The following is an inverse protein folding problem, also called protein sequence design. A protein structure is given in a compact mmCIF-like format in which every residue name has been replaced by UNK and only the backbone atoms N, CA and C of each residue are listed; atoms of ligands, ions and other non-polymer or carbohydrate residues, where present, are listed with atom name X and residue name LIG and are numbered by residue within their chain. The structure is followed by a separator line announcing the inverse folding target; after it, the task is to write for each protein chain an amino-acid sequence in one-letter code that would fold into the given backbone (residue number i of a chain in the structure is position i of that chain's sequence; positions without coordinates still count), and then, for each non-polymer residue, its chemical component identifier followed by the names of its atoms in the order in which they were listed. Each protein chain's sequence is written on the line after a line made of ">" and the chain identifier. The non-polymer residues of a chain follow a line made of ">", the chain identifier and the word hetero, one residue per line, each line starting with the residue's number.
data_IF_740335956234
#
_entry.id   IF_740335956234
#
_cell.length_a   1.000
_cell.length_b   1.000
_cell.length_c   1.000
_cell.angle_alpha   90.00
_cell.angle_beta   90.00
_cell.angle_gamma   90.00
#
_symmetry.space_group_name_H-M   'P 1'
#
loop_
_entity.id
_entity.type
_entity.pdbx_description
1 polymer ?
#
# COMPACT_ATOMS: atom_id res chain seq x y z
N UNK A 1 -41.04 -1.87 -54.47
CA UNK A 1 -41.95 -1.53 -53.25
C UNK A 1 -41.87 -1.96 -51.78
N UNK A 2 -40.73 -2.99 -51.62
CA UNK A 2 -39.53 -2.08 -51.06
C UNK A 2 -40.02 -1.83 -49.51
N UNK A 3 -38.92 -2.59 -48.81
CA UNK A 3 -37.92 -2.32 -48.45
C UNK A 3 -37.43 -1.95 -47.05
N UNK A 4 -37.53 -2.95 -45.78
CA UNK A 4 -36.80 -2.07 -44.54
C UNK A 4 -36.63 -3.11 -43.74
N UNK A 5 -36.13 -3.84 -43.65
CA UNK A 5 -35.91 -5.26 -42.53
C UNK A 5 -34.42 -4.68 -42.15
N UNK A 6 -34.11 -3.82 -41.48
CA UNK A 6 -32.88 -3.84 -41.00
C UNK A 6 -33.16 -4.17 -39.12
N UNK A 7 -32.81 -5.55 -39.29
CA UNK A 7 -32.38 -6.08 -38.12
C UNK A 7 -31.16 -6.14 -37.18
N UNK A 8 -30.60 -5.18 -36.81
CA UNK A 8 -28.74 -4.98 -36.00
C UNK A 8 -28.68 -6.45 -36.24
N UNK A 9 -27.40 -6.39 -36.44
CA UNK A 9 -26.23 -7.40 -36.01
C UNK A 9 -25.95 -7.48 -34.88
N UNK A 10 -26.06 -7.46 -33.61
CA UNK A 10 -25.63 -7.95 -32.45
C UNK A 10 -24.16 -8.74 -32.86
N UNK A 11 -23.17 -7.66 -33.21
CA UNK A 11 -21.31 -8.33 -32.92
C UNK A 11 -21.25 -8.33 -31.36
N UNK A 12 -21.27 -9.81 -31.02
CA UNK A 12 -20.23 -9.82 -29.37
C UNK A 12 -19.33 -9.47 -29.05
N UNK A 13 -19.15 -8.54 -29.02
CA UNK A 13 -17.83 -7.81 -28.76
C UNK A 13 -17.03 -9.35 -27.89
N UNK A 14 -16.44 -9.56 -28.28
CA UNK A 14 -15.42 -10.54 -27.43
C UNK A 14 -14.72 -9.73 -26.38
N UNK A 15 -14.70 -9.73 -25.33
CA UNK A 15 -14.31 -9.03 -24.06
C UNK A 15 -12.94 -10.17 -24.06
N UNK A 16 -11.88 -10.05 -25.07
CA UNK A 16 -10.57 -9.65 -25.21
C UNK A 16 -10.16 -8.87 -23.86
N UNK A 17 -9.89 -9.64 -22.24
CA UNK A 17 -9.43 -9.01 -21.06
C UNK A 17 -7.90 -7.98 -21.86
N UNK A 18 -8.56 -6.97 -21.81
CA UNK A 18 -7.26 -5.62 -22.21
C UNK A 18 -6.61 -5.64 -21.07
N UNK A 19 -5.60 -6.60 -20.97
CA UNK A 19 -4.44 -6.54 -19.64
C UNK A 19 -3.47 -5.26 -20.14
N UNK A 20 -4.41 -4.32 -19.10
CA UNK A 20 -3.66 -2.69 -18.82
C UNK A 20 -2.43 -3.05 -18.62
N UNK A 21 -1.72 -2.50 -19.65
CA UNK A 21 -0.67 -2.23 -19.94
C UNK A 21 0.12 -0.97 -19.82
N UNK A 22 -0.57 -0.33 -18.51
CA UNK A 22 -0.15 0.87 -17.23
C UNK A 22 0.04 0.30 -16.00
N UNK A 23 -0.02 -1.35 -15.86
CA UNK A 23 0.59 -1.43 -14.73
C UNK A 23 2.19 -1.74 -14.75
N UNK A 24 3.05 -0.74 -14.90
CA UNK A 24 4.26 -0.85 -14.88
C UNK A 24 5.01 -1.95 -14.04
N UNK A 25 5.37 -3.35 -14.74
CA UNK A 25 5.91 -4.27 -14.25
C UNK A 25 7.21 -4.60 -13.68
N UNK A 26 7.53 -3.23 -13.73
CA UNK A 26 9.21 -3.24 -13.02
C UNK A 26 8.67 -3.04 -11.18
N UNK A 27 7.95 -2.84 -10.81
CA UNK A 27 8.06 -2.13 -9.20
C UNK A 27 7.70 -4.14 -8.75
N UNK A 28 7.30 -5.11 -9.41
CA UNK A 28 7.34 -6.21 -8.68
C UNK A 28 8.57 -6.83 -8.13
N UNK A 29 8.84 -7.13 -6.51
CA UNK A 29 10.41 -8.18 -6.40
C UNK A 29 11.10 -6.48 -6.46
N UNK A 30 11.09 -5.32 -6.87
CA UNK A 30 11.74 -4.39 -7.09
C UNK A 30 13.14 -4.40 -6.35
N UNK A 31 12.39 -3.80 -5.03
CA UNK A 31 12.90 -3.99 -3.36
C UNK A 31 13.05 -4.95 -2.83
N UNK A 32 13.43 -6.47 -3.30
CA UNK A 32 13.61 -7.68 -3.33
C UNK A 32 14.91 -7.55 -1.69
N UNK A 33 14.53 -7.37 -0.55
CA UNK A 33 15.88 -7.49 0.49
C UNK A 33 16.40 -5.87 0.99
N UNK A 34 16.26 -5.13 0.16
CA UNK A 34 15.95 -3.53 0.42
C UNK A 34 14.66 -3.35 1.89
N UNK A 35 15.24 -2.02 3.02
CA UNK A 35 14.44 -2.11 3.63
C UNK A 35 13.47 -1.02 3.34
N UNK A 36 12.04 -1.16 3.54
CA UNK A 36 10.65 -0.04 3.18
C UNK A 36 10.11 0.30 4.60
N UNK A 37 9.14 1.36 4.66
CA UNK A 37 9.20 1.84 5.95
C UNK A 37 7.43 1.86 5.59
N UNK A 38 6.55 1.67 6.47
CA UNK A 38 5.16 2.16 6.56
C UNK A 38 4.89 3.52 7.01
N UNK A 39 4.14 4.16 6.13
CA UNK A 39 3.53 5.29 5.77
C UNK A 39 2.52 5.06 6.72
N UNK A 40 2.44 5.88 8.02
CA UNK A 40 1.03 6.31 8.06
C UNK A 40 0.55 7.76 8.17
N UNK A 41 -0.39 7.98 7.24
CA UNK A 41 -1.12 8.80 7.04
C UNK A 41 -2.36 8.83 8.00
N UNK A 42 -2.72 9.64 8.74
CA UNK A 42 -3.51 10.11 9.42
C UNK A 42 -5.47 10.35 8.06
N UNK A 43 -5.92 9.18 8.03
CA UNK A 43 -7.07 9.47 6.98
C UNK A 43 -8.23 10.34 7.74
N UNK A 44 -8.08 10.59 8.93
CA UNK A 44 -8.62 11.45 9.80
C UNK A 44 -9.02 13.17 8.73
N UNK A 45 -8.25 13.56 8.43
CA UNK A 45 -8.16 15.03 7.89
C UNK A 45 -9.00 15.06 6.55
N UNK A 46 -8.80 13.61 5.73
CA UNK A 46 -9.62 13.48 4.62
C UNK A 46 -11.06 13.41 4.92
N UNK A 47 -11.09 12.34 6.27
CA UNK A 47 -12.16 11.95 6.16
C UNK A 47 -12.90 13.29 6.73
N UNK A 48 -12.43 14.07 7.53
CA UNK A 48 -13.04 15.11 8.02
C UNK A 48 -13.77 16.04 7.33
N UNK A 49 -13.10 16.11 6.46
CA UNK A 49 -13.55 16.55 4.57
C UNK A 49 -14.49 16.11 4.19
N UNK A 50 -14.79 14.93 4.03
CA UNK A 50 -15.70 14.24 3.19
C UNK A 50 -17.10 14.36 3.95
N UNK A 51 -17.12 13.66 5.43
CA UNK A 51 -18.18 13.76 6.47
C UNK A 51 -18.42 14.51 7.02
N UNK A 52 -17.54 16.08 7.36
CA UNK A 52 -18.27 17.16 7.91
C UNK A 52 -18.84 18.46 6.99
N UNK A 53 -18.30 18.28 5.68
CA UNK A 53 -19.33 19.20 4.99
C UNK A 53 -20.75 18.52 5.01
N UNK A 54 -21.03 17.36 5.00
CA UNK A 54 -22.69 16.61 4.45
C UNK A 54 -22.85 16.77 5.95
N UNK A 55 -22.30 16.76 7.42
CA UNK A 55 -23.27 16.92 8.24
C UNK A 55 -23.51 17.89 8.83
N UNK A 56 -22.41 19.02 8.57
CA UNK A 56 -22.98 20.45 8.61
C UNK A 56 -24.04 20.62 7.91
N UNK A 57 -24.06 20.58 6.67
CA UNK A 57 -25.29 20.77 6.06
C UNK A 57 -26.58 20.39 6.24
N UNK A 58 -26.35 19.15 7.17
CA UNK A 58 -27.58 18.53 7.67
C UNK A 58 -28.08 19.04 8.64
N UNK A 59 -26.93 19.25 9.37
CA UNK A 59 -27.28 20.23 10.80
C UNK A 59 -27.90 21.58 10.51
N UNK A 60 -27.28 22.40 9.17
CA UNK A 60 -27.84 23.78 9.23
C UNK A 60 -29.69 23.23 8.37
N UNK A 61 -29.71 22.20 7.68
CA UNK A 61 -31.27 21.94 7.31
C UNK A 61 -32.16 21.68 8.10
N UNK A 62 -31.57 20.54 9.60
CA UNK A 62 -32.87 20.34 10.43
C UNK A 62 -32.29 21.66 11.34
N UNK A 63 -31.61 22.65 11.35
CA UNK A 63 -31.67 23.80 12.28
C UNK A 63 -32.63 24.24 12.16
N UNK A 64 -33.40 24.56 10.61
CA UNK A 64 -34.21 25.50 10.22
C UNK A 64 -35.84 24.63 9.75
N UNK A 65 -35.28 23.70 9.39
CA UNK A 65 -36.85 22.87 9.49
C UNK A 65 -37.75 23.01 10.60
N UNK A 66 -38.50 23.25 10.93
CA UNK A 66 -39.75 23.13 11.87
C UNK A 66 -40.39 22.11 11.70
N UNK A 67 -39.55 21.10 12.38
CA UNK A 67 -39.93 19.30 12.47
C UNK A 67 -40.93 19.65 13.72
N UNK A 68 -41.23 20.47 14.65
CA UNK A 68 -42.06 20.24 15.05
C UNK A 68 -41.86 19.54 16.66
N UNK A 69 -40.22 19.60 16.46
CA UNK A 69 -39.81 18.51 17.77
C UNK A 69 -39.69 19.57 18.61
N UNK A 70 -39.60 20.50 20.01
CA UNK A 70 -38.91 21.35 20.98
C UNK A 70 -37.96 20.27 21.42
N UNK A 71 -36.65 20.16 21.00
CA UNK A 71 -35.37 19.25 21.97
C UNK A 71 -34.85 20.25 22.67
N UNK A 72 -34.90 20.43 23.98
CA UNK A 72 -34.57 20.94 25.32
C UNK A 72 -33.06 21.11 24.76
N UNK A 73 -32.36 22.48 24.86
CA UNK A 73 -31.23 22.53 24.69
C UNK A 73 -30.16 21.63 25.34
N UNK A 74 -30.40 21.60 26.73
CA UNK A 74 -30.00 20.93 27.50
C UNK A 74 -29.15 19.61 27.27
N UNK A 75 -30.47 18.92 26.17
CA UNK A 75 -30.06 17.54 25.92
C UNK A 75 -28.99 18.13 24.49
N UNK A 76 -29.29 18.55 23.43
CA UNK A 76 -28.59 18.60 22.41
C UNK A 76 -26.83 19.08 22.91
N UNK A 77 -26.32 19.67 23.72
CA UNK A 77 -25.07 20.04 24.05
C UNK A 77 -24.50 18.76 24.56
N UNK A 78 -24.73 18.10 25.45
CA UNK A 78 -23.83 17.22 25.11
C UNK A 78 -23.87 16.03 24.31
N UNK A 79 -25.34 15.79 23.47
CA UNK A 79 -25.16 14.20 22.67
C UNK A 79 -24.18 15.32 21.33
N UNK A 80 -23.95 16.16 21.12
CA UNK A 80 -23.42 16.45 20.04
C UNK A 80 -21.78 16.45 20.96
N UNK A 81 -21.58 16.88 21.55
CA UNK A 81 -19.84 16.83 22.29
C UNK A 81 -19.25 15.06 22.35
N UNK A 82 -20.77 14.63 22.95
CA UNK A 82 -20.80 12.82 22.73
C UNK A 82 -20.24 12.56 21.68
N UNK A 83 -21.03 12.70 20.58
CA UNK A 83 -20.80 12.31 18.77
C UNK A 83 -19.77 12.74 18.51
N UNK A 84 -19.46 14.33 18.57
CA UNK A 84 -17.90 14.51 18.70
C UNK A 84 -16.68 13.77 18.91
N UNK A 85 -16.83 13.62 20.35
CA UNK A 85 -15.90 12.87 20.51
C UNK A 85 -15.74 11.37 20.27
N UNK A 86 -16.75 11.03 20.12
CA UNK A 86 -16.90 9.44 19.40
C UNK A 86 -16.23 9.38 18.01
N UNK A 87 -17.05 9.84 17.55
CA UNK A 87 -16.01 10.43 15.67
C UNK A 87 -15.08 10.48 15.90
N UNK A 88 -14.30 11.57 16.74
CA UNK A 88 -12.78 11.35 16.63
C UNK A 88 -11.62 10.24 17.04
N UNK A 89 -12.46 9.66 18.07
CA UNK A 89 -12.01 8.23 18.45
C UNK A 89 -12.03 7.29 17.35
N UNK A 90 -12.83 7.06 16.84
CA UNK A 90 -13.36 6.44 15.76
C UNK A 90 -12.42 6.57 14.65
N UNK A 91 -12.56 8.02 14.43
CA UNK A 91 -11.69 8.55 12.60
C UNK A 91 -10.14 8.35 12.93
N UNK A 92 -9.83 8.31 14.45
CA UNK A 92 -8.53 8.25 14.97
C UNK A 92 -7.77 6.79 14.32
N UNK A 93 -8.59 5.65 14.63
CA UNK A 93 -8.34 3.85 14.21
C UNK A 93 -8.56 4.01 12.69
N UNK A 94 -8.94 4.94 11.96
CA UNK A 94 -8.73 4.38 10.67
C UNK A 94 -7.40 5.24 10.09
N UNK A 95 -6.32 4.77 10.15
CA UNK A 95 -5.03 4.70 9.90
C UNK A 95 -5.02 4.53 8.50
N UNK A 96 -4.31 4.72 7.48
CA UNK A 96 -4.17 4.58 5.95
C UNK A 96 -2.66 3.86 6.25
N UNK A 97 -2.47 3.05 5.71
CA UNK A 97 -0.79 2.59 6.43
C UNK A 97 -0.60 1.91 4.56
N UNK A 98 0.61 2.46 4.25
CA UNK A 98 1.29 2.00 2.83
C UNK A 98 2.44 2.05 2.78
N UNK A 99 2.87 1.06 2.20
CA UNK A 99 4.48 1.20 1.25
C UNK A 99 4.91 2.82 0.98
N UNK A 100 6.33 3.14 1.71
CA UNK A 100 7.02 4.08 1.34
C UNK A 100 7.74 4.30 0.12
N UNK A 101 7.99 3.64 -0.64
CA UNK A 101 8.28 3.34 -1.83
C UNK A 101 7.82 4.36 -3.27
N UNK A 102 7.83 5.09 -3.97
CA UNK A 102 7.71 6.48 -4.25
C UNK A 102 6.19 5.35 -5.73
N UNK A 103 6.86 4.41 -6.37
CA UNK A 103 6.33 3.50 -7.30
C UNK A 103 5.15 2.73 -6.95
N UNK A 104 5.61 2.19 -5.61
CA UNK A 104 4.59 1.18 -5.14
C UNK A 104 3.48 1.37 -4.42
N UNK A 105 3.67 2.64 -3.54
CA UNK A 105 2.15 2.61 -2.55
C UNK A 105 1.44 1.65 -1.88
N UNK A 106 1.26 0.48 -2.18
CA UNK A 106 0.91 -0.76 -1.80
C UNK A 106 0.50 -0.81 -0.55
N UNK A 107 -0.72 -0.75 0.24
CA UNK A 107 -1.45 -1.19 1.57
C UNK A 107 -0.67 -2.26 2.24
N UNK A 108 -0.54 -2.13 3.59
CA UNK A 108 0.49 -2.82 4.13
C UNK A 108 -0.71 -3.08 5.56
N UNK A 109 -1.01 -4.02 6.13
CA UNK A 109 -1.27 -4.54 7.17
C UNK A 109 -0.16 -5.22 8.32
N UNK A 110 -0.81 -4.72 9.55
CA UNK A 110 0.01 -4.22 10.57
C UNK A 110 1.23 -5.37 10.86
N UNK A 111 0.78 -6.29 10.87
CA UNK A 111 1.55 -7.26 10.96
C UNK A 111 2.84 -7.89 9.76
N UNK A 112 2.34 -7.03 8.42
CA UNK A 112 3.18 -7.07 7.55
C UNK A 112 4.66 -6.70 7.59
N UNK A 113 5.71 -8.05 7.84
CA UNK A 113 7.20 -7.81 8.01
C UNK A 113 7.57 -7.47 6.32
N UNK A 114 6.84 -8.16 4.83
CA UNK A 114 7.31 -7.95 3.55
C UNK A 114 6.35 -7.10 2.89
N UNK A 115 6.82 -5.99 2.09
CA UNK A 115 5.37 -5.47 1.44
C UNK A 115 5.13 -6.45 0.11
N UNK A 116 4.23 -6.75 -0.05
CA UNK A 116 3.52 -8.05 -1.05
C UNK A 116 3.76 -7.76 -2.39
N UNK A 117 3.60 -6.27 -2.67
CA UNK A 117 4.39 -5.86 -3.83
C UNK A 117 5.64 -5.50 -4.63
N UNK A 118 6.30 -4.71 -3.79
CA UNK A 118 7.74 -4.75 -4.25
C UNK A 118 8.70 -5.76 -3.56
N UNK A 119 8.52 -6.39 -2.30
CA UNK A 119 9.57 -7.09 -1.44
C UNK A 119 9.95 -7.09 -0.74
N UNK A 120 10.22 -5.45 -0.90
CA UNK A 120 10.96 -4.73 0.44
C UNK A 120 10.25 -5.18 1.81
N UNK A 121 11.59 -5.40 2.71
CA UNK A 121 11.21 -5.84 4.26
C UNK A 121 11.27 -4.59 4.93
N UNK A 122 9.74 -4.80 5.86
CA UNK A 122 8.96 -3.28 6.47
C UNK A 122 9.83 -3.85 7.97
N UNK A 123 10.59 -2.33 7.84
CA UNK A 123 12.05 -2.09 8.73
C UNK A 123 11.23 -0.77 10.03
N UNK A 124 10.27 -0.39 9.54
CA UNK A 124 9.27 0.31 10.43
C UNK A 124 8.52 1.24 10.13
N UNK A 125 7.90 2.72 11.22
CA UNK A 125 6.45 3.42 10.67
C UNK A 125 7.40 4.32 10.36
N UNK A 126 6.94 5.65 9.16
CA UNK A 126 7.17 6.94 9.28
C UNK A 126 6.22 7.47 9.13
N UNK A 127 5.56 8.63 8.82
CA UNK A 127 4.31 10.00 8.93
C UNK A 127 4.54 10.24 7.34
N UNK A 128 5.57 10.78 6.80
CA UNK A 128 5.69 11.33 6.06
C UNK A 128 6.89 10.95 4.81
N UNK A 129 6.68 10.24 3.42
CA UNK A 129 7.39 9.72 2.75
C UNK A 129 8.74 10.27 2.57
N UNK A 130 9.14 11.71 2.76
CA UNK A 130 10.45 12.62 2.71
C UNK A 130 10.97 12.08 3.49
N UNK A 131 10.45 11.52 4.37
CA UNK A 131 11.55 11.10 6.26
C UNK A 131 12.27 9.61 5.72
N UNK A 132 11.65 9.13 4.57
CA UNK A 132 12.72 8.14 4.37
C UNK A 132 14.07 8.10 4.08
N UNK A 133 14.81 8.80 3.60
CA UNK A 133 16.18 8.80 3.71
C UNK A 133 16.74 9.11 5.17
N UNK A 134 16.18 9.95 6.24
CA UNK A 134 16.84 9.92 7.32
C UNK A 134 16.10 8.65 8.20
N UNK A 135 15.48 7.74 7.63
CA UNK A 135 14.72 6.66 8.32
C UNK A 135 16.31 5.18 8.02
N UNK A 136 16.15 5.71 6.19
CA UNK A 136 17.56 4.41 6.09
C UNK A 136 18.59 4.59 6.64
N UNK A 137 19.52 6.25 6.45
CA UNK A 137 20.24 6.71 7.37
C UNK A 137 20.32 5.92 9.01
N UNK A 138 19.82 5.93 9.41
CA UNK A 138 19.70 5.63 10.88
C UNK A 138 19.79 4.14 11.02
N UNK A 139 18.86 3.19 9.72
CA UNK A 139 19.13 1.70 9.59
C UNK A 139 20.73 1.36 9.46
N UNK A 140 21.36 2.13 8.72
CA UNK A 140 22.51 2.14 8.34
C UNK A 140 23.40 2.22 9.65
N UNK A 141 23.20 3.38 10.13
CA UNK A 141 23.66 3.78 11.58
C UNK A 141 23.98 2.87 12.34
N UNK A 142 22.30 2.12 12.59
CA UNK A 142 22.60 1.05 13.63
C UNK A 142 23.11 -0.38 12.86
N UNK A 143 23.32 -0.09 11.82
CA UNK A 143 24.16 -1.64 11.36
C UNK A 143 22.97 -2.79 11.05
N UNK A 144 21.81 -2.08 10.92
CA UNK A 144 20.46 -3.35 10.11
C UNK A 144 21.00 -3.17 9.20
N UNK A 145 21.51 -2.70 7.98
CA UNK A 145 21.19 -2.51 6.54
C UNK A 145 22.86 -2.52 6.51
N UNK A 146 23.30 -3.27 5.13
CA UNK A 146 24.94 -3.18 4.59
C UNK A 146 25.25 -2.02 3.84
N UNK A 147 26.25 -1.82 3.08
CA UNK A 147 26.65 -1.04 2.50
C UNK A 147 25.89 -0.80 1.51
N UNK A 148 25.57 -1.99 0.49
CA UNK A 148 24.65 -2.58 -0.25
C UNK A 148 23.15 -2.01 -0.78
N UNK A 149 22.76 -1.68 1.07
CA UNK A 149 21.45 -1.54 1.13
C UNK A 149 20.76 -2.71 1.63
N UNK A 150 20.69 -3.71 1.74
CA UNK A 150 20.37 -4.89 2.12
C UNK A 150 20.09 -5.08 3.51
N UNK A 151 18.93 -5.75 3.57
CA UNK A 151 18.55 -5.87 5.50
C UNK A 151 19.58 -7.06 5.79
N UNK A 152 20.45 -6.83 7.15
CA UNK A 152 21.64 -8.00 7.02
C UNK A 152 20.52 -9.23 8.02
N UNK A 153 19.50 -9.37 8.18
CA UNK A 153 19.11 -10.54 8.29
C UNK A 153 18.45 -10.85 7.23
N UNK A 154 18.18 -10.57 6.34
CA UNK A 154 17.85 -11.19 4.94
C UNK A 154 18.50 -11.82 4.09
N UNK A 155 19.87 -11.78 4.45
CA UNK A 155 20.68 -12.17 3.61
C UNK A 155 21.13 -14.09 4.32
N UNK A 156 21.15 -14.29 5.37
CA UNK A 156 21.05 -15.20 6.52
C UNK A 156 20.49 -16.52 5.41
N UNK A 157 18.99 -16.31 5.21
CA UNK A 157 18.05 -17.12 4.07
C UNK A 157 18.63 -17.55 2.89
N UNK A 158 19.93 -16.60 2.14
CA UNK A 158 19.86 -16.22 0.85
C UNK A 158 20.88 -17.37 0.41
N UNK A 159 22.45 -17.50 1.51
CA UNK A 159 23.54 -17.93 1.80
C UNK A 159 23.76 -19.28 1.52
N UNK A 160 21.85 -19.96 1.69
CA UNK A 160 21.81 -21.65 1.54
C UNK A 160 21.63 -22.15 0.50
N UNK A 161 21.04 -21.42 -0.55
CA UNK A 161 20.68 -21.61 -1.32
C UNK A 161 21.67 -21.86 -2.64
N UNK A 162 22.81 -20.76 -2.93
CA UNK A 162 23.84 -20.67 -3.66
C UNK A 162 25.06 -22.06 -3.15
N UNK A 163 25.15 -22.58 -2.32
CA UNK A 163 25.88 -23.94 -2.27
C UNK A 163 25.93 -24.89 -3.11
N UNK A 164 24.97 -25.13 -3.73
CA UNK A 164 24.05 -26.38 -4.48
C UNK A 164 24.90 -26.64 -6.01
N UNK A 165 25.76 -25.81 -6.54
CA UNK A 165 26.02 -25.75 -8.09
C UNK A 165 27.80 -25.98 -8.73
N UNK A 166 28.80 -26.02 -7.53
CA UNK A 166 29.75 -26.79 -7.91
C UNK A 166 30.16 -28.35 -7.80
N UNK A 167 28.95 -28.99 -8.35
CA UNK A 167 28.94 -30.42 -8.59
C UNK A 167 29.95 -30.66 -9.72
N UNK A 168 31.52 -30.50 -9.33
CA UNK A 168 32.50 -31.36 -9.56
C UNK A 168 32.27 -32.02 -11.19
N UNK A 169 32.82 -31.81 -12.16
CA UNK A 169 33.46 -32.40 -13.56
C UNK A 169 35.06 -32.10 -13.83
N UNK A 170 35.31 -32.53 -13.17
CA UNK A 170 37.23 -33.41 -12.76
C UNK A 170 37.30 -34.04 -13.80
N UNK A 171 37.21 -33.66 -14.90
CA UNK A 171 37.39 -35.12 -16.18
C UNK A 171 38.79 -34.58 -16.47
N UNK A 172 39.60 -34.89 -16.06
CA UNK A 172 41.21 -35.16 -16.39
C UNK A 172 41.67 -36.17 -17.15
N UNK A 173 41.88 -36.15 -18.43
CA UNK A 173 42.25 -36.87 -19.37
C UNK A 173 43.29 -36.53 -20.21
N UNK A 174 43.98 -36.89 -18.87
CA UNK A 174 45.99 -37.10 -19.56
C UNK A 174 45.78 -37.07 -21.01
N UNK A 175 46.49 -36.89 -22.11
CA UNK A 175 46.57 -37.44 -22.99
C UNK A 175 48.31 -37.28 -23.97
N UNK A 176 49.30 -37.39 -22.87
CA UNK A 176 50.75 -37.10 -23.44
C UNK A 176 51.01 -38.58 -24.43
N UNK A 177 50.72 -37.75 -26.13
CA UNK A 177 51.65 -39.27 -26.39
C UNK A 177 52.73 -38.21 -27.39
N UNK A 178 53.96 -38.51 -27.11
CA UNK A 178 55.38 -38.33 -27.75
C UNK A 178 55.25 -39.33 -29.11
N UNK A 179 55.93 -37.82 -30.19
CA UNK A 179 56.91 -38.25 -31.32
C UNK A 179 57.31 -37.24 -32.35
#
# INVERSE_FOLDING_TARGET
>A
DDDDDEAESDEAETDDDEERRDLDQGIRNANRGKPVFRVERSAALRMAKVLGFPVLMLGGLLGRGNFGVDVPMEIVMPSAAILAVGGLAIGSLFTDRRCSEPKCGQKLGVDDSLCPLCGGVVMGVIHDPKERLGAEEDLVRSGKVDRDGLVVAAREDQDEDDESSDDRSDDGSDGRGDN
#
